data_IF_562436975851
#
_entry.id   IF_562436975851
#
_cell.length_a   1.000
_cell.length_b   1.000
_cell.length_c   1.000
_cell.angle_alpha   90.00
_cell.angle_beta   90.00
_cell.angle_gamma   90.00
#
_symmetry.space_group_name_H-M   'P 1'
#
loop_
_entity.id
_entity.type
_entity.pdbx_description
1 polymer ?
#
# COMPACT_ATOMS: atom_id res chain seq x y z
N UNK A 1 -25.67 -16.26 -8.96
CA UNK A 1 -26.22 -15.15 -8.28
C UNK A 1 -25.62 -13.84 -8.62
N UNK A 2 -25.90 -13.12 -9.16
CA UNK A 2 -25.39 -11.69 -9.73
C UNK A 2 -25.20 -10.68 -8.48
N UNK A 3 -23.70 -10.29 -8.08
CA UNK A 3 -23.74 -9.02 -7.44
C UNK A 3 -24.41 -7.94 -7.48
N UNK A 4 -24.76 -7.57 -6.68
CA UNK A 4 -25.89 -5.72 -6.94
C UNK A 4 -24.50 -5.01 -7.14
N UNK A 5 -25.06 -4.08 -8.17
CA UNK A 5 -23.98 -2.81 -8.59
C UNK A 5 -23.36 -2.33 -7.55
N UNK A 6 -23.76 -2.56 -6.49
CA UNK A 6 -23.01 -1.47 -5.03
C UNK A 6 -23.28 -2.02 -3.73
N UNK A 7 -22.75 -1.28 -2.98
CA UNK A 7 -23.31 -1.63 -1.62
C UNK A 7 -24.43 -1.51 -1.12
N UNK A 8 -24.90 -2.41 -0.32
CA UNK A 8 -26.25 -2.59 0.45
C UNK A 8 -26.55 -1.29 1.41
N UNK A 9 -27.74 -1.15 1.89
CA UNK A 9 -27.93 0.19 2.95
C UNK A 9 -26.91 -0.84 4.25
N UNK A 10 -27.45 -2.25 4.48
CA UNK A 10 -26.03 -2.38 6.31
C UNK A 10 -25.26 -2.26 5.77
N UNK A 11 -24.76 -2.73 4.54
CA UNK A 11 -22.80 -2.43 4.49
C UNK A 11 -22.21 -0.91 4.30
N UNK A 12 -23.62 0.24 4.38
CA UNK A 12 -23.04 1.56 4.35
C UNK A 12 -23.37 1.91 5.67
N UNK A 13 -24.04 1.33 6.48
CA UNK A 13 -24.35 1.66 7.79
C UNK A 13 -23.46 1.27 8.51
N UNK A 14 -22.72 -0.07 8.63
CA UNK A 14 -21.63 -0.95 8.60
C UNK A 14 -20.25 -0.08 8.72
N UNK A 15 -20.13 0.56 7.57
CA UNK A 15 -18.71 1.08 7.06
C UNK A 15 -18.85 2.56 8.05
N UNK A 16 -20.35 3.54 7.87
CA UNK A 16 -20.38 4.79 8.78
C UNK A 16 -20.08 4.38 10.21
N UNK A 17 -20.69 3.02 10.95
CA UNK A 17 -20.51 2.64 12.65
C UNK A 17 -19.22 2.17 12.43
N UNK A 18 -18.56 1.80 11.79
CA UNK A 18 -17.12 1.09 12.26
C UNK A 18 -16.00 1.84 11.28
N UNK A 19 -16.28 2.68 10.60
CA UNK A 19 -14.80 3.24 9.81
C UNK A 19 -14.30 2.31 9.04
N UNK A 20 -14.36 1.06 8.82
CA UNK A 20 -14.40 0.23 7.62
C UNK A 20 -15.56 -0.67 6.89
N UNK A 21 -15.27 -1.76 6.03
CA UNK A 21 -16.19 -2.47 5.49
C UNK A 21 -15.29 -3.83 5.07
N UNK A 22 -15.27 -4.87 5.46
CA UNK A 22 -15.23 -5.77 4.75
C UNK A 22 -15.55 -6.49 3.79
N UNK A 23 -15.31 -6.64 1.97
CA UNK A 23 -15.97 -6.70 1.00
C UNK A 23 -15.11 -8.37 0.70
N UNK A 24 -15.90 -9.31 0.78
CA UNK A 24 -15.12 -10.86 0.37
C UNK A 24 -15.55 -10.98 -1.26
N UNK A 25 -14.03 -11.46 -1.72
CA UNK A 25 -13.94 -11.47 -3.25
C UNK A 25 -14.50 -10.41 -3.88
N UNK A 26 -13.81 -9.20 -3.57
CA UNK A 26 -13.84 -8.07 -4.22
C UNK A 26 -12.97 -7.85 -5.41
N UNK A 27 -12.02 -8.50 -5.54
CA UNK A 27 -10.98 -9.11 -6.75
C UNK A 27 -11.29 -10.48 -7.02
N UNK A 28 -11.58 -10.80 -8.19
CA UNK A 28 -11.58 -11.81 -9.24
C UNK A 28 -9.74 -12.58 -8.77
N UNK A 29 -9.49 -14.06 -8.71
CA UNK A 29 -8.30 -14.85 -8.83
C UNK A 29 -7.62 -14.11 -10.05
N UNK A 30 -7.55 -14.12 -10.63
CA UNK A 30 -7.16 -13.57 -11.83
C UNK A 30 -6.35 -12.25 -11.84
N UNK A 31 -7.42 -11.13 -11.55
CA UNK A 31 -7.02 -9.97 -10.99
C UNK A 31 -6.20 -9.63 -9.89
N UNK A 32 -6.19 -10.46 -9.19
CA UNK A 32 -5.04 -10.59 -7.74
C UNK A 32 -3.61 -11.15 -8.41
N UNK A 33 -3.77 -11.99 -8.98
CA UNK A 33 -2.41 -13.16 -9.74
C UNK A 33 -1.37 -12.05 -10.27
N UNK A 34 -2.40 -11.20 -11.34
CA UNK A 34 -1.56 -9.88 -11.92
C UNK A 34 -1.42 -8.68 -11.13
N UNK A 35 -2.21 -8.57 -10.05
CA UNK A 35 -1.25 -7.79 -9.19
C UNK A 35 -0.02 -8.43 -8.67
N UNK A 36 -0.04 -9.48 -8.40
CA UNK A 36 1.13 -10.23 -7.49
C UNK A 36 2.40 -10.04 -7.97
N UNK A 37 2.37 -10.75 -9.38
CA UNK A 37 3.11 -10.60 -10.50
C UNK A 37 3.85 -9.13 -11.01
N UNK A 38 2.78 -8.03 -10.97
CA UNK A 38 3.57 -7.14 -10.91
C UNK A 38 4.05 -6.36 -10.07
N UNK A 39 4.05 -6.74 -8.64
CA UNK A 39 4.94 -6.33 -7.46
C UNK A 39 6.08 -7.35 -7.40
N UNK A 40 6.35 -8.32 -7.72
CA UNK A 40 7.33 -9.24 -8.38
C UNK A 40 8.54 -8.25 -9.26
N UNK A 41 7.56 -8.60 -10.20
CA UNK A 41 8.10 -7.58 -11.57
C UNK A 41 8.90 -6.14 -11.21
N UNK A 42 8.18 -5.54 -10.05
CA UNK A 42 8.70 -4.36 -9.77
C UNK A 42 9.79 -4.24 -8.72
N UNK A 43 10.01 -5.56 -7.38
CA UNK A 43 11.13 -5.61 -6.66
C UNK A 43 12.35 -6.52 -7.52
N UNK A 44 12.02 -7.21 -8.53
CA UNK A 44 13.20 -7.85 -9.56
C UNK A 44 13.96 -6.85 -10.09
N UNK A 45 13.40 -5.59 -10.68
CA UNK A 45 13.89 -4.13 -11.41
C UNK A 45 14.16 -3.17 -10.98
N UNK A 46 13.65 -3.37 -9.59
CA UNK A 46 14.46 -2.36 -8.35
C UNK A 46 16.13 -2.60 -7.95
N UNK A 47 16.63 -0.89 -8.20
CA UNK A 47 18.11 -0.76 -7.76
C UNK A 47 18.25 -0.20 -6.91
N UNK A 48 18.86 -0.73 -6.27
CA UNK A 48 19.22 -0.22 -4.74
C UNK A 48 20.38 0.73 -4.79
N UNK A 49 20.82 0.31 -5.55
CA UNK A 49 22.37 1.73 -5.85
C UNK A 49 21.73 3.08 -5.30
N UNK A 50 20.96 3.52 -6.09
CA UNK A 50 20.54 5.15 -5.64
C UNK A 50 19.32 4.32 -4.46
N UNK A 51 19.01 3.70 -4.24
CA UNK A 51 18.15 3.66 -2.85
C UNK A 51 18.68 4.13 -1.50
N UNK A 52 18.16 4.91 -0.90
CA UNK A 52 18.75 5.75 0.58
C UNK A 52 19.08 4.77 1.87
N UNK A 53 18.24 3.55 1.38
CA UNK A 53 18.16 2.49 2.68
C UNK A 53 17.38 3.25 4.17
N UNK A 54 16.52 3.94 3.38
CA UNK A 54 15.21 4.38 4.26
C UNK A 54 14.81 3.71 5.21
N UNK A 55 14.91 3.78 6.28
CA UNK A 55 13.88 2.64 7.34
C UNK A 55 12.58 3.82 7.02
N UNK A 56 11.40 3.20 7.68
CA UNK A 56 10.49 3.51 7.46
C UNK A 56 9.99 3.84 9.49
N UNK A 57 10.12 4.67 9.76
CA UNK A 57 9.42 5.07 11.25
C UNK A 57 8.74 5.81 11.14
N UNK A 58 7.90 5.87 12.29
CA UNK A 58 6.44 6.60 12.39
C UNK A 58 6.58 7.63 12.93
N UNK A 59 7.66 8.19 13.57
CA UNK A 59 8.31 9.62 14.45
C UNK A 59 8.97 9.06 15.95
N UNK A 60 10.19 9.38 16.03
CA UNK A 60 10.42 9.70 17.11
C UNK A 60 12.13 8.87 16.91
N UNK A 61 12.75 9.61 16.99
CA UNK A 61 14.31 9.42 16.73
C UNK A 61 15.40 10.39 16.64
N UNK A 62 15.51 11.26 17.60
CA UNK A 62 16.79 12.34 17.56
C UNK A 62 17.48 11.53 16.90
N UNK A 63 18.19 12.46 15.64
CA UNK A 63 19.80 12.23 15.24
C UNK A 63 19.81 11.56 14.38
N UNK A 64 18.95 10.82 13.55
CA UNK A 64 19.12 10.29 12.21
C UNK A 64 18.47 11.30 10.96
N UNK A 65 19.78 11.62 10.47
CA UNK A 65 19.66 12.72 9.34
C UNK A 65 18.57 11.67 8.53
N UNK A 66 18.22 13.27 8.30
CA UNK A 66 16.94 13.55 6.84
C UNK A 66 16.75 13.06 5.62
N UNK A 67 17.54 11.85 5.37
CA UNK A 67 17.85 11.47 3.67
C UNK A 67 16.47 10.60 3.72
N UNK A 68 15.73 10.00 5.21
CA UNK A 68 14.41 9.22 4.76
C UNK A 68 13.36 9.91 4.68
N UNK A 69 13.46 11.01 5.00
CA UNK A 69 12.00 11.91 5.17
C UNK A 69 12.61 12.41 3.63
N UNK A 70 13.05 12.76 2.85
CA UNK A 70 12.76 13.75 1.78
C UNK A 70 12.74 11.78 0.67
N UNK A 71 13.08 11.14 0.94
CA UNK A 71 12.71 10.04 0.09
C UNK A 71 11.42 9.58 0.38
N UNK A 72 10.60 9.78 1.99
CA UNK A 72 9.68 8.88 2.02
C UNK A 72 8.39 10.51 1.58
N UNK A 73 8.55 11.75 1.42
CA UNK A 73 7.69 12.73 1.35
C UNK A 73 7.80 13.55 0.07
N UNK A 74 8.68 12.84 -0.62
CA UNK A 74 8.65 13.00 -1.96
C UNK A 74 8.10 11.59 -3.23
N UNK A 75 7.70 10.68 -1.99
CA UNK A 75 6.98 9.13 -2.80
C UNK A 75 5.40 9.75 -3.51
N UNK A 76 5.11 10.71 -3.29
CA UNK A 76 3.71 11.12 -3.12
C UNK A 76 3.02 10.46 -4.83
N UNK A 77 3.79 11.15 -5.66
CA UNK A 77 3.82 10.30 -6.96
C UNK A 77 4.42 9.53 -7.72
N UNK A 78 5.73 8.77 -6.48
CA UNK A 78 6.11 7.46 -7.45
C UNK A 78 6.10 6.31 -6.54
N UNK A 79 6.72 4.96 -7.21
CA UNK A 79 6.58 4.03 -6.57
C UNK A 79 8.17 3.67 -5.83
N UNK A 80 7.98 4.10 -4.76
CA UNK A 80 9.24 3.93 -3.70
C UNK A 80 9.27 2.57 -2.93
N UNK A 81 10.21 2.13 -2.18
CA UNK A 81 10.55 0.72 -1.93
C UNK A 81 10.70 1.37 -0.29
N UNK A 82 9.74 0.78 0.42
CA UNK A 82 10.51 0.62 2.31
C UNK A 82 10.96 -0.30 2.71
N UNK A 83 11.63 -0.76 3.54
CA UNK A 83 12.08 -1.63 4.21
C UNK A 83 11.80 -1.66 5.53
N UNK A 84 11.62 -2.95 6.16
CA UNK A 84 11.05 -3.01 7.71
C UNK A 84 12.37 -2.84 8.73
N UNK A 85 12.49 -3.17 9.58
CA UNK A 85 13.36 -2.41 10.73
C UNK A 85 14.27 -4.05 11.05
#
# INVERSE_FOLDING_TARGET
MSSPPGLTPAQVEAFNRDGYLIIPNALDSQTVATLLAETHSLLENFSIEDHPMTRFSTGEGEGVEHVGDDYFLESGDKVRFFFEE
#
